data_IF_479197434832
#
_entry.id   IF_479197434832
#
_cell.length_a   1.000
_cell.length_b   1.000
_cell.length_c   1.000
_cell.angle_alpha   90.00
_cell.angle_beta   90.00
_cell.angle_gamma   90.00
#
_symmetry.space_group_name_H-M   'P 1'
#
loop_
_entity.id
_entity.type
_entity.pdbx_description
1 polymer ?
#
# COMPACT_ATOMS: atom_id res chain seq x y z
N UNK A 1 -1.78 -14.66 -5.73
CA UNK A 1 -2.38 -13.86 -5.03
C UNK A 1 -2.16 -12.37 -5.46
N UNK A 2 -2.72 -11.59 -5.48
CA UNK A 2 -2.63 -9.80 -5.99
C UNK A 2 -1.31 -9.61 -4.72
N UNK A 3 -0.36 -8.46 -5.58
CA UNK A 3 0.96 -8.22 -5.36
C UNK A 3 0.95 -7.73 -4.12
N UNK A 4 0.06 -7.27 -3.69
CA UNK A 4 -0.89 -6.32 -2.82
C UNK A 4 -0.58 -7.13 -1.44
N UNK A 5 -1.35 -8.29 -1.52
CA UNK A 5 -1.43 -9.32 -0.39
C UNK A 5 0.26 -9.76 0.49
N UNK A 6 1.14 -10.50 -1.07
CA UNK A 6 2.23 -10.92 -0.94
C UNK A 6 3.07 -9.37 -0.18
N UNK A 7 2.88 -8.46 0.05
CA UNK A 7 3.56 -7.21 0.61
C UNK A 7 3.25 -7.35 2.06
N UNK A 8 2.07 -7.07 2.11
CA UNK A 8 1.37 -7.52 3.51
C UNK A 8 2.12 -8.26 4.23
N UNK A 9 2.49 -9.56 3.73
CA UNK A 9 2.81 -10.38 4.71
C UNK A 9 3.55 -10.60 4.90
N UNK A 10 5.05 -9.91 3.80
CA UNK A 10 5.93 -9.96 3.73
C UNK A 10 6.73 -8.66 5.01
N UNK A 11 5.84 -7.91 5.09
CA UNK A 11 5.91 -6.70 5.93
C UNK A 11 5.59 -7.06 7.10
N UNK A 12 4.92 -8.35 7.42
CA UNK A 12 3.97 -8.57 8.30
C UNK A 12 2.48 -7.12 9.19
N UNK A 13 1.97 -6.94 8.22
CA UNK A 13 1.13 -6.64 8.45
C UNK A 13 -0.42 -6.70 8.82
N UNK A 14 -0.40 -7.53 9.85
CA UNK A 14 -1.22 -8.80 10.67
C UNK A 14 -2.47 -8.30 11.36
N UNK A 15 -1.96 -6.62 12.47
CA UNK A 15 -2.43 -5.92 13.08
C UNK A 15 -3.36 -4.96 12.50
N UNK A 16 -4.70 -4.87 12.10
CA UNK A 16 -5.09 -4.03 11.27
C UNK A 16 -4.67 -2.44 12.53
N UNK A 17 -5.19 -1.98 13.93
CA UNK A 17 -5.17 -1.39 14.80
C UNK A 17 -3.36 -0.77 14.61
N UNK A 18 -2.43 -1.27 14.46
CA UNK A 18 -0.84 -0.71 14.45
C UNK A 18 -1.29 0.52 13.83
N UNK A 19 -0.26 1.51 14.13
CA UNK A 19 -0.15 2.25 13.58
C UNK A 19 1.23 2.05 12.51
N UNK A 20 1.26 2.48 11.64
CA UNK A 20 2.47 2.84 10.98
C UNK A 20 2.91 3.97 10.38
N UNK A 21 4.22 4.09 10.46
CA UNK A 21 4.79 5.63 10.66
C UNK A 21 5.04 5.96 8.85
N UNK A 22 5.59 6.67 8.62
CA UNK A 22 5.85 7.05 7.17
C UNK A 22 6.81 6.40 6.25
N UNK A 23 7.62 5.83 7.18
CA UNK A 23 9.10 5.19 6.83
C UNK A 23 8.40 3.72 6.57
N UNK A 24 8.06 3.18 7.41
CA UNK A 24 6.82 1.82 7.28
C UNK A 24 5.87 1.88 5.97
N UNK A 25 5.26 3.05 6.09
CA UNK A 25 3.93 3.06 4.80
C UNK A 25 5.44 2.83 2.99
N UNK A 26 6.24 4.15 3.59
CA UNK A 26 7.36 3.86 1.79
C UNK A 26 7.97 2.74 1.79
N UNK A 27 8.28 2.22 2.68
CA UNK A 27 9.19 0.34 2.38
C UNK A 27 8.40 -0.20 1.73
N UNK A 28 6.93 -0.31 2.45
CA UNK A 28 5.72 -0.98 1.85
C UNK A 28 5.36 -0.80 0.24
N UNK A 29 5.23 0.64 0.33
CA UNK A 29 5.02 1.04 -1.43
C UNK A 29 6.45 0.91 -1.80
N UNK A 30 7.42 1.17 -1.59
CA UNK A 30 8.57 1.01 -2.73
C UNK A 30 8.42 -1.16 -2.66
N UNK A 31 8.78 -2.01 -2.21
CA UNK A 31 8.10 -3.10 -2.39
C UNK A 31 7.44 -3.59 -3.76
N UNK A 32 6.07 -3.18 -3.15
CA UNK A 32 4.82 -2.94 -4.12
C UNK A 32 5.02 -2.81 -5.49
N UNK A 33 5.76 -1.65 -5.62
CA UNK A 33 6.12 -0.59 -6.92
C UNK A 33 7.38 -1.82 -7.49
N UNK A 34 8.18 -1.86 -6.78
CA UNK A 34 9.63 -2.57 -7.43
C UNK A 34 9.16 -4.03 -8.26
N UNK A 35 8.06 -5.22 -7.44
CA UNK A 35 7.20 -5.91 -7.62
C UNK A 35 6.05 -5.78 -9.10
N UNK A 36 5.70 -4.37 -9.54
CA UNK A 36 4.95 -4.24 -10.42
C UNK A 36 6.01 -4.07 -11.06
N UNK A 37 7.19 -3.15 -11.19
CA UNK A 37 8.05 -2.70 -12.38
C UNK A 37 8.46 -3.60 -12.84
N UNK A 38 9.07 -5.03 -12.05
CA UNK A 38 9.43 -6.26 -12.18
C UNK A 38 8.07 -7.06 -13.42
N UNK A 39 7.17 -6.84 -12.75
CA UNK A 39 6.03 -7.55 -14.06
C UNK A 39 5.78 -7.07 -15.26
N UNK A 40 6.21 -5.33 -15.05
CA UNK A 40 5.05 -5.11 -15.98
C UNK A 40 6.71 -4.11 -17.10
N UNK A 41 7.72 -4.41 -17.11
CA UNK A 41 8.97 -4.35 -17.59
C UNK A 41 9.12 -2.47 -17.90
N UNK A 42 9.32 -1.75 -16.85
CA UNK A 42 9.77 -0.35 -17.01
C UNK A 42 8.44 0.76 -17.70
N UNK A 43 7.07 0.48 -17.46
CA UNK A 43 6.12 0.49 -16.85
C UNK A 43 6.21 1.61 -15.68
N UNK A 44 6.51 1.37 -14.74
CA UNK A 44 6.43 1.84 -13.27
C UNK A 44 7.94 2.64 -12.92
N UNK A 45 7.51 3.94 -12.91
CA UNK A 45 8.29 4.92 -12.07
C UNK A 45 8.60 4.80 -10.86
N UNK A 46 9.17 3.87 -10.12
CA UNK A 46 9.42 3.77 -8.89
C UNK A 46 8.86 4.96 -7.77
N UNK A 47 10.29 5.53 -7.72
CA UNK A 47 10.15 6.49 -6.66
C UNK A 47 8.66 7.68 -7.01
N UNK A 48 8.70 7.97 -8.22
CA UNK A 48 7.29 8.78 -8.61
C UNK A 48 5.86 8.16 -7.78
N UNK A 49 5.90 6.80 -8.13
CA UNK A 49 5.05 6.32 -7.86
C UNK A 49 5.00 5.88 -6.19
N UNK A 50 5.41 6.07 -5.38
CA UNK A 50 6.40 5.89 -4.22
C UNK A 50 5.63 7.38 -3.67
N UNK A 51 5.91 8.26 -4.32
CA UNK A 51 5.88 9.61 -3.47
C UNK A 51 4.31 10.11 -4.02
N UNK A 52 3.65 9.95 -4.76
CA UNK A 52 2.46 10.16 -5.49
C UNK A 52 1.36 9.28 -4.84
N UNK A 53 1.50 8.07 -4.32
CA UNK A 53 0.77 6.98 -3.65
C UNK A 53 0.73 7.41 -2.05
N UNK A 54 1.91 7.48 -1.45
CA UNK A 54 1.99 8.40 -0.13
C UNK A 54 1.47 9.73 0.47
N UNK A 55 1.49 10.75 -0.56
CA UNK A 55 0.80 12.09 -0.78
C UNK A 55 -0.43 11.34 -0.69
N UNK A 56 -1.04 10.55 -1.32
CA UNK A 56 -2.54 10.14 -1.48
C UNK A 56 -3.00 9.78 -0.26
N UNK A 57 -2.30 8.47 0.18
CA UNK A 57 -2.63 7.87 1.34
C UNK A 57 -2.62 9.25 2.88
N UNK A 58 -1.66 9.75 2.60
CA UNK A 58 -1.64 10.67 3.90
C UNK A 58 -2.59 12.18 4.04
N UNK A 59 -3.22 11.62 2.49
CA UNK A 59 -4.19 13.42 2.39
C UNK A 59 -5.43 12.65 3.09
N UNK A 60 -5.86 11.18 2.51
CA UNK A 60 -7.15 10.07 2.85
C UNK A 60 -6.71 10.24 4.35
N UNK A 61 -5.44 9.46 5.23
CA UNK A 61 -5.71 8.98 6.14
C UNK A 61 -4.74 9.62 7.05
N UNK A 62 -4.22 10.46 7.29
CA UNK A 62 -3.56 11.24 7.93
C UNK A 62 -3.68 13.18 7.58
N UNK A 63 -5.25 13.27 7.63
CA UNK A 63 -5.40 14.22 7.78
C UNK A 63 -4.86 15.73 8.54
N UNK A 64 -4.84 15.21 9.80
CA UNK A 64 -3.36 15.41 11.33
C UNK A 64 -2.55 15.84 10.98
N UNK A 65 -1.66 15.04 10.21
CA UNK A 65 -0.58 15.49 9.75
C UNK A 65 0.23 14.92 10.83
N UNK A 66 0.03 13.74 11.93
CA UNK A 66 0.89 12.95 12.72
C UNK A 66 2.31 12.23 12.01
N UNK A 67 1.48 12.01 10.66
CA UNK A 67 2.95 11.29 10.26
C UNK A 67 2.53 9.24 10.46
N UNK A 68 1.76 9.30 10.89
CA UNK A 68 1.23 8.15 10.86
C UNK A 68 -0.03 7.52 10.27
N UNK A 69 -0.40 6.49 10.01
CA UNK A 69 -2.04 5.82 9.61
C UNK A 69 -1.85 4.43 10.10
N UNK A 70 -3.45 3.83 10.24
CA UNK A 70 -3.17 2.98 10.62
C UNK A 70 -3.39 1.91 9.78
N UNK A 71 -2.41 0.40 9.88
CA UNK A 71 -2.67 -0.77 8.95
C UNK A 71 -3.72 -1.03 8.32
N UNK A 72 -4.91 -0.74 9.21
CA UNK A 72 -6.35 -1.42 7.90
C UNK A 72 -6.28 -0.10 7.01
N UNK A 73 -6.35 1.04 7.46
CA UNK A 73 -5.92 2.04 6.29
C UNK A 73 -5.43 1.95 5.46
N UNK A 74 -3.98 1.78 5.55
CA UNK A 74 -3.02 1.54 4.45
C UNK A 74 -3.52 0.22 3.15
N UNK A 75 -4.15 -0.96 4.10
CA UNK A 75 -4.85 -1.98 3.63
C UNK A 75 -5.56 -1.92 2.42
N UNK A 76 -6.75 -0.55 3.16
CA UNK A 76 -8.11 -0.43 2.50
C UNK A 76 -7.66 0.14 0.82
N UNK A 77 -6.59 1.43 1.45
CA UNK A 77 -6.50 2.23 0.66
C UNK A 77 -5.72 1.27 -0.96
N UNK A 78 -4.53 0.42 -0.76
CA UNK A 78 -4.38 -0.03 -1.54
C UNK A 78 -5.31 -1.20 -2.36
N UNK A 79 -6.05 -1.89 -1.10
CA UNK A 79 -6.55 -3.09 -1.99
C UNK A 79 -8.19 -2.24 -2.91
N UNK A 80 -8.58 -1.42 -2.67
CA UNK A 80 -9.45 -0.18 -3.10
C UNK A 80 -9.13 -0.20 -4.28
N UNK A 81 -8.25 0.34 -4.93
CA UNK A 81 -7.41 1.03 -6.17
C UNK A 81 -6.61 -0.28 -6.64
N UNK A 82 -5.91 -1.51 -6.63
CA UNK A 82 -5.44 -2.24 -6.71
C UNK A 82 -6.63 -3.26 -8.03
N UNK A 83 -6.11 -3.68 -9.07
CA UNK A 83 -6.63 -5.11 -10.35
C UNK A 83 -7.21 -5.86 -10.32
N UNK A 84 -7.56 -6.07 -8.74
CA UNK A 84 -8.32 -7.54 -8.10
C UNK A 84 -9.59 -7.03 -8.68
N UNK A 85 -10.40 -8.58 -8.70
CA UNK A 85 -12.29 -8.71 -9.33
C UNK A 85 -12.40 -8.15 -7.85
N UNK A 86 -13.83 -7.15 -8.06
CA UNK A 86 -14.63 -6.87 -7.16
C UNK A 86 -15.00 -7.68 -6.01
N UNK A 87 -15.59 -8.92 -6.07
CA UNK A 87 -15.69 -10.24 -5.62
C UNK A 87 -14.20 -10.12 -4.75
N UNK A 88 -12.75 -10.66 -5.02
CA UNK A 88 -12.09 -10.70 -4.45
C UNK A 88 -11.48 -9.38 -3.32
N UNK A 89 -11.77 -8.36 -3.41
CA UNK A 89 -11.52 -7.27 -2.67
C UNK A 89 -12.38 -7.48 -1.44
N UNK A 90 -13.50 -7.42 -1.69
CA UNK A 90 -14.59 -7.87 -0.97
C UNK A 90 -14.14 -8.92 0.20
N UNK A 91 -13.42 -10.25 -0.17
CA UNK A 91 -12.84 -11.19 0.39
C UNK A 91 -11.29 -10.68 1.13
N UNK A 92 -10.97 -9.88 0.71
CA UNK A 92 -8.98 -9.62 1.37
C UNK A 92 -9.76 -8.74 3.03
N UNK A 93 -10.01 -9.50 3.70
CA UNK A 93 -10.24 -8.64 4.64
C UNK A 93 -9.16 -9.05 5.78
#
# INVERSE_FOLDING_TARGET
MPAACEVFEQHGLKQNEQLMDIMQVMTCLTSLYEKLDQQHGNLVNVPLCVDMCLNWLLNVYDTGRSGKIRTLSFKTGIISLCKAHLEDKYRCK
#
